data_IF_336224759746
#
_entry.id   IF_336224759746
#
_cell.length_a   1.000
_cell.length_b   1.000
_cell.length_c   1.000
_cell.angle_alpha   90.00
_cell.angle_beta   90.00
_cell.angle_gamma   90.00
#
_symmetry.space_group_name_H-M   'P 1'
#
loop_
_entity.id
_entity.type
_entity.pdbx_description
1 polymer ?
#
# COMPACT_ATOMS: atom_id res chain seq x y z
N UNK A 1 -7.05 -16.01 8.38
CA UNK A 1 -7.64 -15.24 8.84
C UNK A 1 -8.57 -14.10 8.29
N UNK A 2 -9.46 -13.61 8.43
CA UNK A 2 -10.80 -12.48 7.96
C UNK A 2 -9.87 -11.68 7.31
N UNK A 3 -10.84 -11.13 6.08
CA UNK A 3 -10.17 -9.49 5.64
C UNK A 3 -11.40 -8.96 5.61
N UNK A 4 -11.26 -8.96 7.57
CA UNK A 4 -12.28 -7.31 8.14
C UNK A 4 -11.44 -5.75 8.24
N UNK A 5 -10.20 -6.48 7.93
CA UNK A 5 -9.14 -4.75 8.34
C UNK A 5 -9.33 -3.99 7.17
N UNK A 6 -10.10 -4.08 5.97
CA UNK A 6 -9.73 -3.85 4.73
C UNK A 6 -11.10 -2.42 4.18
N UNK A 7 -12.37 -3.39 5.03
CA UNK A 7 -13.50 -2.39 5.12
C UNK A 7 -13.37 -1.24 6.32
N UNK A 8 -12.39 -0.88 6.67
CA UNK A 8 -12.32 0.19 7.39
C UNK A 8 -11.60 1.24 7.19
N UNK A 9 -10.50 1.43 6.11
CA UNK A 9 -9.57 1.94 5.13
C UNK A 9 -11.06 2.44 3.99
N UNK A 10 -11.55 1.86 3.39
CA UNK A 10 -12.39 2.53 2.95
C UNK A 10 -13.60 3.41 3.09
N UNK A 11 -13.72 3.62 4.57
CA UNK A 11 -14.90 4.45 4.94
C UNK A 11 -13.73 5.68 5.71
N UNK A 12 -13.15 5.70 6.33
CA UNK A 12 -12.01 6.45 6.97
C UNK A 12 -11.70 7.56 6.02
N UNK A 13 -11.56 8.34 6.73
CA UNK A 13 -11.75 9.94 6.28
C UNK A 13 -10.19 10.66 7.23
N UNK A 14 -10.07 10.23 8.14
CA UNK A 14 -8.74 10.98 9.21
C UNK A 14 -7.54 10.26 9.09
N UNK A 15 -7.08 8.74 9.17
CA UNK A 15 -5.98 8.56 8.76
C UNK A 15 -5.35 9.12 8.02
N UNK A 16 -4.30 10.09 8.18
CA UNK A 16 -3.46 10.10 7.44
C UNK A 16 -1.90 9.39 7.46
N UNK A 17 -1.56 8.70 8.32
CA UNK A 17 -0.34 7.84 8.40
C UNK A 17 -0.60 6.54 8.86
N UNK A 18 0.08 5.33 7.55
CA UNK A 18 -0.54 4.14 8.70
C UNK A 18 0.99 3.54 8.14
N UNK A 19 1.46 3.11 9.67
CA UNK A 19 2.86 2.09 9.68
C UNK A 19 2.90 0.61 9.37
N UNK A 20 3.11 -0.30 8.74
CA UNK A 20 3.10 -1.83 9.07
C UNK A 20 4.85 -1.90 8.64
N UNK A 21 5.91 -1.70 9.07
CA UNK A 21 6.93 -1.79 9.23
C UNK A 21 7.18 -3.28 9.66
N UNK A 22 7.26 -4.20 9.61
CA UNK A 22 7.83 -5.58 10.06
C UNK A 22 6.34 -6.36 11.09
N UNK A 23 5.57 -5.67 10.23
CA UNK A 23 4.48 -7.18 10.18
C UNK A 23 4.57 -8.11 9.23
N UNK A 24 4.64 -9.24 9.41
CA UNK A 24 5.01 -10.64 8.42
C UNK A 24 3.50 -10.88 7.52
N UNK A 25 3.37 -9.33 6.76
CA UNK A 25 2.56 -9.69 5.59
C UNK A 25 3.36 -9.60 4.28
N UNK A 26 2.29 -10.27 3.87
CA UNK A 26 2.73 -10.48 2.54
C UNK A 26 2.43 -9.63 1.28
N UNK A 27 3.35 -9.77 0.10
CA UNK A 27 2.94 -8.44 -1.12
C UNK A 27 1.34 -8.55 -1.31
N UNK A 28 0.45 -9.36 -1.35
CA UNK A 28 -1.22 -9.75 -1.20
C UNK A 28 -1.51 -8.41 0.08
N UNK A 29 -1.50 -8.53 1.05
CA UNK A 29 -1.71 -7.53 2.28
C UNK A 29 -1.19 -5.56 2.09
N UNK A 30 -0.43 -6.06 1.39
CA UNK A 30 0.04 -4.27 0.63
C UNK A 30 -0.60 -3.75 -0.74
N UNK A 31 -0.64 -4.93 -1.55
CA UNK A 31 -1.79 -4.46 -2.50
C UNK A 31 -2.79 -4.21 -1.64
N UNK A 32 -3.58 -5.15 -0.93
CA UNK A 32 -5.18 -4.83 -0.80
C UNK A 32 -5.34 -3.38 0.36
N UNK A 33 -4.13 -2.94 1.25
CA UNK A 33 -4.38 -1.88 1.55
C UNK A 33 -4.11 -0.89 0.92
N UNK A 34 -3.32 -0.98 -0.45
CA UNK A 34 -2.85 0.21 -1.12
C UNK A 34 -4.73 0.34 -2.34
N UNK A 35 -4.47 -0.56 -2.36
CA UNK A 35 -6.44 -0.34 -3.48
C UNK A 35 -7.39 0.05 -2.31
N UNK A 36 -7.96 -0.35 -1.38
CA UNK A 36 -8.74 0.25 -0.38
C UNK A 36 -8.52 1.87 -0.08
N UNK A 37 -7.14 2.17 -0.25
CA UNK A 37 -6.76 3.64 0.29
C UNK A 37 -7.13 4.10 -1.18
N UNK A 38 -6.38 3.99 -2.91
CA UNK A 38 -7.23 4.41 -3.98
C UNK A 38 -8.54 4.38 -3.95
N UNK A 39 -9.39 3.55 -3.16
CA UNK A 39 -11.13 3.47 -3.69
C UNK A 39 -11.40 4.58 -2.88
N UNK A 40 -10.72 4.72 -2.11
CA UNK A 40 -11.86 6.30 -0.95
C UNK A 40 -11.18 7.37 -1.53
N UNK A 41 -12.37 7.84 -2.28
CA UNK A 41 -12.26 9.35 -2.51
C UNK A 41 -12.12 10.54 -1.63
N UNK A 42 -12.11 10.11 -0.59
CA UNK A 42 -12.50 11.07 0.62
C UNK A 42 -11.08 10.46 1.93
N UNK A 43 -10.59 9.68 1.41
CA UNK A 43 -8.90 9.60 1.86
C UNK A 43 -8.29 10.86 2.35
N UNK A 44 -7.57 11.04 3.46
CA UNK A 44 -6.99 11.61 4.01
C UNK A 44 -5.37 10.76 4.16
N UNK A 45 -5.23 9.90 3.79
CA UNK A 45 -4.05 9.27 3.59
C UNK A 45 -2.75 9.93 3.27
N UNK A 46 -1.79 10.11 3.40
CA UNK A 46 -0.76 10.60 3.25
C UNK A 46 0.58 10.08 2.81
N UNK A 47 0.90 8.92 3.99
CA UNK A 47 2.01 7.97 4.41
C UNK A 47 1.73 6.83 4.25
N UNK A 48 2.33 5.89 3.77
CA UNK A 48 2.12 4.97 3.95
C UNK A 48 3.55 3.78 3.81
N UNK A 49 3.57 3.11 5.09
CA UNK A 49 5.39 2.23 5.55
C UNK A 49 4.83 0.83 5.34
N UNK A 50 5.39 0.25 4.26
CA UNK A 50 5.74 -1.21 3.83
C UNK A 50 7.07 -1.88 4.18
N UNK A 51 8.18 -1.03 4.63
CA UNK A 51 9.33 -1.20 4.41
C UNK A 51 9.42 -2.30 5.77
N UNK A 52 10.51 -3.55 4.88
CA UNK A 52 10.71 -4.71 5.51
C UNK A 52 9.48 -5.68 4.39
N UNK A 53 8.49 -5.60 3.80
CA UNK A 53 7.68 -6.64 2.86
C UNK A 53 8.02 -5.93 1.14
N UNK A 54 8.76 -7.40 0.84
CA UNK A 54 9.01 -7.60 -1.07
C UNK A 54 7.53 -7.33 -1.78
N UNK A 55 7.31 -6.28 -2.43
CA UNK A 55 6.47 -5.69 -3.28
C UNK A 55 6.53 -6.76 -4.48
N UNK A 56 5.93 -6.89 -5.59
CA UNK A 56 5.82 -7.92 -6.78
C UNK A 56 5.26 -6.46 -7.52
N UNK A 57 5.57 -7.33 -8.98
CA UNK A 57 5.13 -6.48 -9.61
C UNK A 57 4.02 -5.72 -10.07
N UNK A 58 2.28 -6.86 -9.38
CA UNK A 58 1.22 -6.49 -9.46
C UNK A 58 1.42 -5.09 -8.11
N UNK A 59 1.93 -5.17 -7.29
CA UNK A 59 1.67 -3.67 -6.45
C UNK A 59 2.41 -2.29 -6.88
N UNK A 60 4.07 -2.86 -7.70
CA UNK A 60 3.79 -1.76 -8.19
C UNK A 60 3.07 -1.02 -9.34
N UNK A 61 2.36 -2.00 -10.43
CA UNK A 61 1.60 -1.52 -11.22
C UNK A 61 0.18 -0.65 -10.72
N UNK A 62 -0.03 -0.91 -9.51
CA UNK A 62 -1.06 -0.37 -8.16
C UNK A 62 -0.69 1.46 -8.00
N UNK A 63 0.67 0.86 -7.61
CA UNK A 63 1.28 1.89 -7.38
C UNK A 63 1.25 3.56 -8.12
N UNK A 64 2.17 2.92 -9.67
CA UNK A 64 1.92 3.94 -10.39
C UNK A 64 0.54 4.43 -11.33
N UNK A 65 -0.68 3.52 -11.03
CA UNK A 65 -1.84 4.22 -11.19
C UNK A 65 -2.36 5.15 -9.61
N UNK A 66 -1.89 4.79 -8.51
CA UNK A 66 -2.01 5.21 -7.43
C UNK A 66 -1.88 6.77 -7.58
N UNK A 67 -0.72 6.96 -7.76
CA UNK A 67 -0.14 8.32 -8.01
C UNK A 67 -1.00 8.80 -9.36
N UNK A 68 -1.66 8.54 -9.83
CA UNK A 68 -2.68 9.53 -10.85
C UNK A 68 -3.90 9.93 -10.08
N UNK A 69 -4.57 9.43 -9.00
CA UNK A 69 -5.37 9.97 -8.08
C UNK A 69 -5.39 10.18 -6.83
N UNK A 70 -4.12 10.05 -6.38
CA UNK A 70 -3.21 10.59 -4.73
C UNK A 70 -1.66 10.77 -4.93
N UNK A 71 -1.84 12.23 -5.83
CA UNK A 71 -0.25 12.20 -6.19
C UNK A 71 0.57 12.44 -5.26
N UNK A 72 -0.02 13.09 -4.33
CA UNK A 72 0.60 13.28 -2.80
C UNK A 72 0.70 12.31 -1.83
N UNK A 73 0.24 10.72 -2.48
CA UNK A 73 0.79 9.88 -0.72
C UNK A 73 1.67 9.29 -1.38
N UNK A 74 2.64 8.94 -0.69
CA UNK A 74 3.82 8.35 0.16
C UNK A 74 3.59 7.30 0.15
N UNK A 75 4.04 5.95 -0.35
CA UNK A 75 4.69 4.80 -0.34
C UNK A 75 5.90 4.41 -0.08
N UNK A 76 6.73 3.89 1.18
CA UNK A 76 7.79 3.18 1.63
C UNK A 76 7.89 1.45 1.54
N UNK A 77 8.61 1.00 0.95
CA UNK A 77 8.35 -0.32 0.66
C UNK A 77 9.73 -0.79 0.26
N UNK A 78 9.68 -2.21 0.71
CA UNK A 78 11.17 -3.09 0.37
C UNK A 78 11.56 -2.92 -0.98
N UNK A 79 12.40 -2.58 -1.66
CA UNK A 79 13.17 -2.29 -2.90
C UNK A 79 13.06 -3.60 -3.99
N UNK A 80 12.69 -3.53 -5.24
CA UNK A 80 12.82 -4.23 -6.15
C UNK A 80 14.06 -5.02 -5.98
N UNK A 81 13.65 -6.15 -5.64
CA UNK A 81 14.62 -7.65 -5.84
C UNK A 81 14.88 -7.78 -7.44
N UNK A 82 15.27 -6.90 -8.52
CA UNK A 82 16.00 -6.72 -9.05
C UNK A 82 16.48 -8.44 -9.60
N UNK A 83 15.94 -9.43 -9.99
CA UNK A 83 16.85 -10.69 -10.15
C UNK A 83 18.06 -10.09 -10.72
N UNK A 84 19.08 -10.32 -10.00
CA UNK A 84 20.47 -10.50 -10.85
C UNK A 84 20.17 -11.31 -12.21
N UNK A 85 20.44 -10.67 -13.77
CA UNK A 85 20.53 -11.03 -14.39
C UNK A 85 21.84 -11.74 -14.63
N UNK A 86 22.34 -12.74 -14.68
CA UNK A 86 23.28 -13.62 -15.21
C UNK A 86 23.71 -13.18 -16.42
#
# INVERSE_FOLDING_TARGET
MRNQNLLHLLMNTTLRILKMSRNPMQSAGCFAILKSVQANPETEVEFLDFSDICADQEFEDLFESTKETLPNLQVKHGGKIYAVLN
#
